data_IF_878546991107
#
_entry.id   IF_878546991107
#
_cell.length_a   1.000
_cell.length_b   1.000
_cell.length_c   1.000
_cell.angle_alpha   90.00
_cell.angle_beta   90.00
_cell.angle_gamma   90.00
#
_symmetry.space_group_name_H-M   'P 1'
#
loop_
_entity.id
_entity.type
_entity.pdbx_description
1 polymer ?
#
# COMPACT_ATOMS: atom_id res chain seq x y z
N UNK A 1 4.35 -12.89 -18.04
CA UNK A 1 4.99 -11.82 -16.61
C UNK A 1 5.39 -10.05 -17.13
N UNK A 2 4.81 -8.83 -16.75
CA UNK A 2 5.12 -7.71 -16.98
C UNK A 2 6.40 -6.99 -16.33
N UNK A 3 6.51 -6.60 -16.64
CA UNK A 3 7.45 -5.41 -16.21
C UNK A 3 6.22 -4.48 -15.10
N UNK A 4 5.18 -4.10 -15.55
CA UNK A 4 4.56 -3.17 -14.82
C UNK A 4 4.18 -3.98 -13.56
N UNK A 5 4.09 -5.71 -13.31
CA UNK A 5 3.35 -6.37 -12.56
C UNK A 5 4.58 -6.12 -11.23
N UNK A 6 6.04 -6.61 -12.16
CA UNK A 6 7.03 -6.58 -10.81
C UNK A 6 7.13 -5.39 -10.53
N UNK A 7 6.76 -3.95 -10.98
CA UNK A 7 6.85 -3.11 -10.56
C UNK A 7 5.94 -2.47 -8.90
N UNK A 8 4.86 -3.25 -9.32
CA UNK A 8 3.64 -3.20 -8.39
C UNK A 8 4.03 -3.83 -7.26
N UNK A 9 4.40 -5.08 -7.54
CA UNK A 9 5.17 -5.62 -6.21
C UNK A 9 6.27 -5.21 -5.31
N UNK A 10 7.04 -4.34 -6.27
CA UNK A 10 8.09 -3.26 -5.39
C UNK A 10 7.45 -2.13 -4.81
N UNK A 11 6.40 -1.75 -5.40
CA UNK A 11 5.58 -0.81 -4.25
C UNK A 11 4.66 -0.98 -3.33
N UNK A 12 4.48 -2.23 -3.35
CA UNK A 12 3.54 -2.71 -2.80
C UNK A 12 4.19 -3.20 -1.22
N UNK A 13 5.27 -3.91 -1.45
CA UNK A 13 6.15 -4.02 -0.39
C UNK A 13 7.00 -3.04 0.21
N UNK A 14 7.07 -1.80 -0.35
CA UNK A 14 7.60 -0.50 -0.10
C UNK A 14 6.63 -0.15 0.96
N UNK A 15 5.24 -0.35 0.42
CA UNK A 15 4.32 0.47 1.30
C UNK A 15 3.71 -0.09 2.44
N UNK A 16 4.06 -1.52 2.63
CA UNK A 16 4.12 -2.16 3.72
C UNK A 16 4.71 -1.87 4.40
N UNK A 17 6.11 -2.02 4.44
CA UNK A 17 7.06 -1.64 5.10
C UNK A 17 6.69 -0.11 6.01
N UNK A 18 6.38 0.74 5.06
CA UNK A 18 6.69 2.09 5.71
C UNK A 18 5.00 2.06 6.56
N UNK A 19 4.10 1.32 6.03
CA UNK A 19 3.14 1.29 7.48
C UNK A 19 3.46 0.79 8.74
N UNK A 20 4.00 -0.03 8.67
CA UNK A 20 5.04 -0.99 9.80
C UNK A 20 5.25 0.24 10.52
N UNK A 21 5.82 1.07 9.89
CA UNK A 21 6.77 1.89 10.27
C UNK A 21 5.83 3.23 11.24
N UNK A 22 4.70 3.15 10.45
CA UNK A 22 4.13 4.50 11.00
C UNK A 22 3.84 5.57 10.17
N UNK A 23 4.58 5.22 8.81
CA UNK A 23 4.39 6.19 8.05
C UNK A 23 2.85 6.35 7.49
N UNK A 24 2.08 7.73 7.40
CA UNK A 24 0.73 7.89 7.29
C UNK A 24 0.20 7.41 5.43
N UNK A 25 -0.79 6.95 5.37
CA UNK A 25 -0.87 6.44 4.24
C UNK A 25 -1.17 7.47 3.26
N UNK A 26 -1.37 8.74 3.51
CA UNK A 26 -0.95 9.59 2.06
C UNK A 26 0.33 10.35 2.03
N UNK A 27 0.91 9.95 3.00
CA UNK A 27 2.64 10.42 2.45
C UNK A 27 3.35 9.19 1.37
N UNK A 28 2.50 8.25 1.87
CA UNK A 28 3.07 6.88 1.16
C UNK A 28 2.89 6.71 0.10
N UNK A 29 1.19 6.95 -0.13
CA UNK A 29 0.94 7.28 -1.68
C UNK A 29 1.45 8.25 -2.11
N UNK A 30 1.18 9.65 -1.83
CA UNK A 30 2.29 10.61 -2.51
C UNK A 30 3.66 10.14 -3.26
N UNK A 31 4.67 9.73 -2.21
CA UNK A 31 5.66 9.07 -2.50
C UNK A 31 6.16 8.49 -4.04
N UNK A 32 5.02 7.09 -3.61
CA UNK A 32 4.95 6.39 -5.17
C UNK A 32 4.12 7.13 -6.13
N UNK A 33 3.90 8.09 -6.33
CA UNK A 33 3.09 8.66 -7.22
C UNK A 33 1.47 8.41 -7.90
N UNK A 34 0.85 8.18 -6.73
CA UNK A 34 -0.71 8.35 -6.65
C UNK A 34 -0.89 8.93 -5.99
N UNK A 35 -2.35 9.60 -6.16
CA UNK A 35 -3.69 10.16 -4.79
C UNK A 35 -3.89 8.69 -3.76
N UNK A 36 -4.33 10.09 -2.94
CA UNK A 36 -4.60 8.94 -1.85
C UNK A 36 -5.38 7.49 -2.01
N UNK A 37 -6.79 7.88 -2.66
CA UNK A 37 -7.74 7.15 -3.17
C UNK A 37 -7.55 6.12 -4.01
N UNK A 38 -6.60 6.29 -5.10
CA UNK A 38 -6.05 5.63 -5.87
C UNK A 38 -5.22 4.14 -5.25
N UNK A 39 -4.27 4.80 -4.19
CA UNK A 39 -3.24 3.93 -3.43
C UNK A 39 -4.83 3.37 -2.82
N UNK A 40 -5.32 3.05 -2.31
CA UNK A 40 -5.96 2.46 -1.21
C UNK A 40 -6.82 1.63 -2.01
N UNK A 41 -7.33 2.30 -2.80
CA UNK A 41 -7.87 0.69 -4.08
C UNK A 41 -7.02 0.09 -4.34
N UNK A 42 -5.90 0.59 -5.14
CA UNK A 42 -4.97 -0.39 -5.23
C UNK A 42 -4.10 -1.49 -4.24
N UNK A 43 -4.14 -0.84 -3.31
CA UNK A 43 -3.95 -2.06 -1.81
C UNK A 43 -4.89 -2.77 -2.15
N UNK A 44 -5.79 -2.57 -1.58
CA UNK A 44 -7.17 -2.85 -1.23
C UNK A 44 -7.57 -4.33 -2.18
N UNK A 45 -7.16 -3.91 -3.63
CA UNK A 45 -7.20 -4.95 -4.92
C UNK A 45 -6.19 -5.99 -5.10
N UNK A 46 -4.89 -5.91 -4.03
CA UNK A 46 -3.96 -6.44 -4.49
C UNK A 46 -3.93 -7.28 -2.90
N UNK A 47 -3.67 -6.94 -1.82
CA UNK A 47 -3.70 -7.38 -0.69
C UNK A 47 -5.02 -7.47 0.23
N UNK A 48 -6.33 -7.51 -0.48
CA UNK A 48 -7.77 -7.66 -0.01
C UNK A 48 -8.07 -6.61 1.29
N UNK A 49 -7.40 -5.80 1.37
CA UNK A 49 -7.50 -5.19 2.72
C UNK A 49 -6.94 -3.77 2.50
N UNK A 50 -7.60 -2.39 3.25
CA UNK A 50 -7.40 -0.63 2.65
C UNK A 50 -6.19 -1.02 3.49
N UNK A 51 -5.25 0.08 3.05
CA UNK A 51 -4.07 0.24 4.11
C UNK A 51 -4.24 0.66 5.80
N UNK A 52 -5.22 1.75 5.85
CA UNK A 52 -5.88 1.86 7.12
C UNK A 52 -6.10 0.32 8.07
N UNK A 53 -6.96 -0.53 7.38
CA UNK A 53 -7.46 -1.78 7.88
C UNK A 53 -6.31 -2.49 7.97
N UNK A 54 -5.02 -2.64 7.42
CA UNK A 54 -3.99 -3.48 7.63
C UNK A 54 -3.04 -3.04 8.79
N UNK A 55 -3.62 -1.80 9.15
CA UNK A 55 -2.94 -1.50 10.70
C UNK A 55 -3.73 -1.94 11.81
N UNK A 56 -4.71 -1.48 11.52
CA UNK A 56 -5.86 -2.35 12.86
C UNK A 56 -5.86 -3.57 12.77
N UNK A 57 -5.76 -4.01 11.61
CA UNK A 57 -6.14 -5.46 11.69
C UNK A 57 -5.08 -6.42 12.46
N UNK A 58 -5.44 -6.59 13.78
CA UNK A 58 -4.70 -7.16 14.60
C UNK A 58 -4.89 -8.53 15.13
N UNK A 59 -3.47 -9.14 14.99
CA UNK A 59 -3.93 -10.89 15.16
C UNK A 59 -4.33 -10.71 16.73
N UNK A 60 -5.22 -11.35 17.46
CA UNK A 60 -5.15 -10.95 18.91
C UNK A 60 -4.40 -12.30 19.58
#
# INVERSE_FOLDING_TARGET
MGFAAWRRQVQLATAVAALTEGTPVSVIAHSLGYQAGSFSEMFRRELGVAPSAFLTAEPL
#
